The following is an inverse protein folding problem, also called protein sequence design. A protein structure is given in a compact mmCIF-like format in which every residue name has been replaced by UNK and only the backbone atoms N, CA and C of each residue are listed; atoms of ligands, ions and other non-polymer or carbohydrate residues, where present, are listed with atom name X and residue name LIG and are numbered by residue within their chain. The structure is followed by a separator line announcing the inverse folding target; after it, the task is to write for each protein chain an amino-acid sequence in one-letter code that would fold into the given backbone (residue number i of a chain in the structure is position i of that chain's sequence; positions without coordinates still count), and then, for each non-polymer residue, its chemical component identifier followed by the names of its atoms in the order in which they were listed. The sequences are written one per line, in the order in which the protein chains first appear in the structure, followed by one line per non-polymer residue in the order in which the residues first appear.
data_IF_430249887358
#
_entry.id   IF_430249887358
#
_cell.length_a   1.000
_cell.length_b   1.000
_cell.length_c   1.000
_cell.angle_alpha   90.00
_cell.angle_beta   90.00
_cell.angle_gamma   90.00
#
_symmetry.space_group_name_H-M   'P 1'
#
loop_
_entity.id
_entity.type
_entity.pdbx_description
1 polymer ?
#
# COMPACT_ATOMS: atom_id res chain seq x y z
N UNK A 1 -0.57 24.43 15.73
CA UNK A 1 -0.90 23.36 14.92
C UNK A 1 0.54 21.84 15.19
N UNK A 2 -0.38 20.98 15.65
CA UNK A 2 -0.18 20.45 16.24
C UNK A 2 0.36 18.95 15.27
N UNK A 3 2.07 18.41 15.58
CA UNK A 3 2.75 17.80 15.41
C UNK A 3 1.78 16.57 15.57
N UNK A 4 1.23 16.03 15.17
CA UNK A 4 0.68 14.36 14.64
C UNK A 4 1.19 13.56 13.70
N UNK A 5 2.56 13.61 13.40
CA UNK A 5 3.05 12.94 12.50
C UNK A 5 3.45 11.99 12.96
N UNK A 6 2.58 10.82 12.82
CA UNK A 6 2.74 9.65 13.34
C UNK A 6 3.68 8.75 11.88
N UNK A 7 4.85 8.89 12.12
CA UNK A 7 5.71 7.78 11.32
C UNK A 7 5.40 6.97 11.22
N UNK A 8 4.73 6.06 10.94
CA UNK A 8 3.84 4.49 10.93
C UNK A 8 3.29 4.56 9.92
N UNK A 9 2.31 5.83 9.45
CA UNK A 9 0.80 5.79 8.48
C UNK A 9 1.12 5.78 7.32
N UNK A 10 1.89 7.24 6.97
CA UNK A 10 2.17 7.38 5.88
C UNK A 10 3.00 6.65 4.70
N UNK A 11 2.30 6.16 3.68
CA UNK A 11 3.42 5.32 2.57
C UNK A 11 4.22 6.32 1.86
N UNK A 12 3.79 7.57 1.62
CA UNK A 12 4.75 8.38 0.88
C UNK A 12 6.54 8.24 1.80
N UNK A 13 5.52 8.32 3.00
CA UNK A 13 7.25 8.74 3.75
C UNK A 13 7.80 7.78 3.84
N UNK A 14 6.91 6.26 4.10
CA UNK A 14 8.09 5.36 4.13
C UNK A 14 8.67 5.09 2.75
N UNK A 15 8.24 4.93 1.87
CA UNK A 15 8.96 5.18 0.77
C UNK A 15 10.04 6.06 0.52
N UNK A 16 9.62 7.30 0.89
CA UNK A 16 11.09 8.27 0.98
C UNK A 16 12.18 7.77 1.87
N UNK A 17 12.09 7.47 2.91
CA UNK A 17 12.67 6.73 3.93
C UNK A 17 13.98 5.60 3.46
N UNK A 18 12.93 4.92 2.62
CA UNK A 18 13.23 3.66 1.95
C UNK A 18 14.28 4.32 0.63
N UNK A 19 13.83 4.93 -0.20
CA UNK A 19 14.79 5.72 -0.95
C UNK A 19 15.83 6.82 -0.37
N UNK A 20 15.88 7.16 0.90
CA UNK A 20 17.18 7.81 1.89
C UNK A 20 18.20 6.24 2.03
N UNK A 21 17.51 5.51 2.36
CA UNK A 21 18.26 4.18 2.89
C UNK A 21 19.36 4.04 1.68
N UNK A 22 18.47 3.72 0.45
CA UNK A 22 19.08 3.20 -0.86
C UNK A 22 20.33 3.84 -1.46
N UNK A 23 19.67 5.58 -0.72
CA UNK A 23 20.47 6.42 -1.43
C UNK A 23 22.01 6.60 -0.34
N UNK A 24 21.74 6.37 0.90
CA UNK A 24 22.82 6.20 1.74
C UNK A 24 23.92 4.61 1.49
N UNK A 25 23.25 3.73 0.88
CA UNK A 25 24.42 2.92 0.30
C UNK A 25 25.11 3.42 -0.81
N UNK A 26 24.81 4.06 -1.74
CA UNK A 26 25.47 4.25 -3.25
C UNK A 26 26.15 5.72 -3.09
N UNK A 27 26.09 6.36 -1.57
CA UNK A 27 27.12 7.15 -1.96
C UNK A 27 28.36 6.89 -1.05
N UNK A 28 28.69 4.94 -0.33
CA UNK A 28 29.76 4.89 0.58
C UNK A 28 30.62 4.32 -0.88
N UNK A 29 31.66 4.43 -0.54
CA UNK A 29 32.81 4.11 -1.23
C UNK A 29 33.50 2.83 -0.62
N UNK A 30 33.64 3.00 0.67
CA UNK A 30 33.74 1.76 1.09
C UNK A 30 32.48 1.83 2.68
N UNK A 31 31.69 0.45 2.63
CA UNK A 31 30.43 -0.15 3.32
C UNK A 31 30.89 -0.16 4.99
N UNK A 32 30.78 0.37 5.96
CA UNK A 32 30.35 0.11 7.10
C UNK A 32 29.16 -0.75 6.83
N UNK A 33 29.82 -2.24 7.48
CA UNK A 33 28.92 -3.17 7.49
C UNK A 33 28.02 -3.39 8.41
N UNK A 34 28.41 -2.65 9.93
CA UNK A 34 27.60 -2.83 10.99
C UNK A 34 26.88 -1.47 10.55
N UNK A 35 27.06 -0.44 10.35
CA UNK A 35 26.07 0.83 9.79
C UNK A 35 25.02 0.22 8.82
N UNK A 36 25.47 0.03 7.71
CA UNK A 36 24.86 -1.43 6.63
C UNK A 36 23.73 -2.03 7.17
N UNK A 37 23.94 -2.84 7.79
CA UNK A 37 23.00 -3.79 8.84
C UNK A 37 21.83 -2.90 9.53
N UNK A 38 22.46 -2.32 10.67
CA UNK A 38 20.86 -1.25 10.92
C UNK A 38 19.85 -0.87 9.98
N UNK A 39 20.82 0.13 9.12
CA UNK A 39 20.08 0.45 7.80
C UNK A 39 19.07 -0.54 7.12
N UNK A 40 19.36 -2.01 6.90
CA UNK A 40 18.63 -2.89 6.21
C UNK A 40 17.89 -3.62 6.98
N UNK A 41 17.64 -3.41 8.56
CA UNK A 41 17.04 -3.92 9.44
C UNK A 41 15.81 -2.75 10.01
N UNK A 42 16.15 -1.73 9.23
CA UNK A 42 15.09 -0.20 9.22
C UNK A 42 14.65 -0.86 8.15
N UNK A 43 14.60 -0.73 6.98
CA UNK A 43 14.13 -1.18 5.31
C UNK A 43 13.32 -1.95 5.74
N UNK A 44 13.98 -3.64 6.31
CA UNK A 44 12.65 -4.51 6.39
C UNK A 44 11.68 -4.07 7.31
N UNK A 45 11.51 -3.01 8.16
CA UNK A 45 10.51 -2.77 9.43
C UNK A 45 9.46 -1.67 8.08
N UNK A 46 9.99 -0.74 7.60
CA UNK A 46 9.57 0.15 6.35
C UNK A 46 8.74 -0.72 5.39
N UNK A 47 9.41 -1.85 5.01
CA UNK A 47 8.63 -2.54 3.98
C UNK A 47 7.33 -3.26 4.56
N UNK A 48 7.42 -3.88 5.87
CA UNK A 48 6.02 -4.60 6.38
C UNK A 48 5.52 -3.96 6.44
N UNK A 49 5.37 -2.26 7.19
CA UNK A 49 4.38 -1.43 7.67
C UNK A 49 3.62 -1.38 5.93
N UNK A 50 4.82 -0.50 5.01
CA UNK A 50 4.58 -0.39 3.75
C UNK A 50 3.16 -1.39 3.03
N UNK A 51 3.67 -2.70 2.83
CA UNK A 51 3.09 -3.50 2.71
C UNK A 51 1.18 -4.02 2.95
N UNK A 52 1.31 -3.37 4.73
CA UNK A 52 0.21 -3.73 5.43
C UNK A 52 -0.56 -2.06 4.79
N UNK A 53 -0.32 -0.83 4.92
CA UNK A 53 -0.81 -0.20 4.30
C UNK A 53 -1.01 -0.18 2.89
N UNK A 54 -0.90 -1.23 1.67
CA UNK A 54 -0.91 -1.14 0.93
C UNK A 54 -1.94 -1.77 0.50
N UNK A 55 -2.35 -3.09 1.21
CA UNK A 55 -3.51 -3.94 1.18
C UNK A 55 -4.63 -3.25 1.97
N UNK A 56 -4.51 -2.13 2.57
CA UNK A 56 -5.71 -1.42 3.24
C UNK A 56 -6.06 -0.67 2.39
N UNK A 57 -5.41 -0.01 1.37
CA UNK A 57 -5.47 0.88 0.04
C UNK A 57 -6.13 -0.09 -1.00
N UNK A 58 -5.53 -1.26 -0.91
CA UNK A 58 -5.67 -2.27 -2.09
C UNK A 58 -7.53 -2.78 -1.76
N UNK A 59 -8.24 -2.70 -0.45
CA UNK A 59 -9.27 -2.83 0.04
C UNK A 59 -10.10 -2.09 -0.24
N UNK A 60 -10.07 -0.67 0.10
CA UNK A 60 -10.45 0.23 -0.24
C UNK A 60 -10.85 0.47 -1.80
N UNK A 61 -10.19 0.48 -2.46
CA UNK A 61 -10.20 0.46 -4.04
C UNK A 61 -11.16 -0.96 -4.95
N UNK A 62 -11.46 -2.37 -3.91
CA UNK A 62 -12.06 -2.74 -4.19
C UNK A 62 -13.69 -2.36 -3.37
N UNK A 63 -13.69 -2.33 -2.77
CA UNK A 63 -15.20 -1.33 -2.25
C UNK A 63 -16.09 -0.24 -3.06
N UNK A 64 -14.89 1.00 -3.72
CA UNK A 64 -15.14 1.52 -4.60
C UNK A 64 -15.85 0.68 -5.88
N UNK A 65 -15.30 0.22 -6.29
CA UNK A 65 -15.78 -0.87 -7.77
C UNK A 65 -16.95 -1.29 -7.41
N UNK A 66 -16.97 -2.10 -6.14
CA UNK A 66 -18.12 -2.88 -6.09
C UNK A 66 -19.09 -1.51 -6.17
N UNK A 67 -18.92 -0.47 -5.07
CA UNK A 67 -20.31 0.21 -5.22
C UNK A 67 -20.40 1.00 -6.37
N UNK A 68 -19.37 1.40 -7.48
CA UNK A 68 -19.54 1.83 -9.03
C UNK A 68 -19.78 0.94 -10.19
N UNK A 69 -20.19 -0.72 -9.61
CA UNK A 69 -20.94 -1.98 -10.31
C UNK A 69 -22.27 -1.82 -10.07
N UNK A 70 -22.60 -1.34 -8.33
CA UNK A 70 -23.82 -1.55 -8.38
C UNK A 70 -25.07 -0.21 -8.90
N UNK A 71 -23.94 0.71 -9.05
CA UNK A 71 -24.28 2.12 -9.45
C UNK A 71 -24.47 2.19 -10.77
N UNK A 72 -23.83 1.19 -11.77
CA UNK A 72 -24.32 1.11 -12.72
C UNK A 72 -25.42 0.02 -13.72
N UNK A 73 -26.06 -0.50 -12.57
CA UNK A 73 -27.41 -1.20 -13.16
C UNK A 73 -26.79 -2.62 -14.16
N UNK A 74 -26.30 -3.54 -13.86
CA UNK A 74 -25.95 -4.55 -13.76
C UNK A 74 -26.80 -5.66 -12.50
N UNK A 75 -28.15 -5.04 -12.01
CA UNK A 75 -29.16 -5.81 -11.86
C UNK A 75 -29.59 -6.92 -12.68
N UNK A 76 -28.95 -8.30 -12.42
CA UNK A 76 -29.28 -9.38 -13.38
C UNK A 76 -30.80 -9.70 -13.13
N UNK A 77 -31.85 -9.11 -13.48
CA UNK A 77 -33.02 -8.89 -14.16
C UNK A 77 -32.86 -10.04 -14.91
N UNK A 78 -32.52 -11.34 -15.66
CA UNK A 78 -32.92 -11.79 -16.30
C UNK A 78 -34.35 -12.72 -16.12
N UNK A 79 -35.27 -12.15 -16.41
CA UNK A 79 -36.89 -12.53 -16.39
C UNK A 79 -37.09 -13.47 -17.49
N UNK A 80 -37.01 -15.08 -17.01
CA UNK A 80 -37.33 -16.76 -17.70
C UNK A 80 -39.02 -16.68 -17.34
N UNK A 81 -39.77 -16.15 -17.71
CA UNK A 81 -41.32 -16.44 -17.51
C UNK A 81 -41.96 -16.35 -18.43
N UNK A 82 -41.52 -17.81 -19.57
CA UNK A 82 -42.79 -18.24 -20.26
C UNK A 82 -42.57 -19.11 -20.46
N UNK A 83 -43.32 -20.28 -20.55
CA UNK A 83 -45.04 -20.66 -20.72
C UNK A 83 -44.49 -22.10 -21.56
N UNK A 84 -45.93 -22.82 -21.03
CA UNK A 84 -46.07 -23.93 -21.94
C UNK A 84 -45.23 -25.50 -21.89
N UNK A 85 -45.15 -26.62 -20.88
CA UNK A 85 -45.51 -27.40 -22.32
C UNK A 85 -46.34 -28.34 -20.49
#
# INVERSE_FOLDING_TARGET
MNKEKTAGENLTENLKRLSDITGWFDKQEEIDVEEGLKKVKEAVALIKISRERLKVIENEFEEIKREADFDTGKGDSGSGFEGNN
#
